data_IF_448232190027
#
_entry.id   IF_448232190027
#
_cell.length_a   1.000
_cell.length_b   1.000
_cell.length_c   1.000
_cell.angle_alpha   90.00
_cell.angle_beta   90.00
_cell.angle_gamma   90.00
#
_symmetry.space_group_name_H-M   'P 1'
#
loop_
_entity.id
_entity.type
_entity.pdbx_description
1 polymer ?
#
# COMPACT_ATOMS: atom_id res chain seq x y z
N UNK A 1 4.24 6.90 -11.59
CA UNK A 1 3.49 6.34 -10.72
C UNK A 1 3.89 5.29 -10.10
N UNK A 2 3.86 4.01 -10.16
CA UNK A 2 4.35 3.20 -9.20
C UNK A 2 5.67 3.08 -8.43
N UNK A 3 6.74 3.52 -9.58
CA UNK A 3 8.22 4.01 -9.11
C UNK A 3 8.16 5.09 -8.39
N UNK A 4 7.39 5.99 -8.35
CA UNK A 4 7.33 7.50 -7.74
C UNK A 4 6.70 7.07 -6.32
N UNK A 5 5.59 6.08 -5.75
CA UNK A 5 5.53 5.34 -4.75
C UNK A 5 6.35 4.33 -4.14
N UNK A 6 6.73 4.09 -4.49
CA UNK A 6 8.00 2.95 -4.23
C UNK A 6 9.03 3.91 -3.51
N UNK A 7 9.42 4.89 -4.00
CA UNK A 7 10.35 6.17 -3.72
C UNK A 7 9.69 6.72 -2.69
N UNK A 8 8.19 7.32 -2.57
CA UNK A 8 7.54 7.80 -1.20
C UNK A 8 7.71 7.05 -0.23
N UNK A 9 7.07 5.33 -0.10
CA UNK A 9 7.41 4.59 0.66
C UNK A 9 8.39 5.00 1.25
N UNK A 10 9.80 4.86 0.94
CA UNK A 10 11.19 4.48 1.20
C UNK A 10 11.79 5.70 1.60
N UNK A 11 11.62 7.05 1.33
CA UNK A 11 11.36 8.04 2.02
C UNK A 11 10.82 8.32 3.32
N UNK A 12 9.37 7.66 3.30
CA UNK A 12 8.58 7.49 5.05
C UNK A 12 9.51 6.34 5.34
N UNK A 13 10.20 5.69 5.21
CA UNK A 13 10.73 4.79 6.31
C UNK A 13 11.93 4.54 6.56
N UNK A 14 12.33 5.88 6.10
CA UNK A 14 14.15 5.90 6.08
C UNK A 14 14.96 6.21 7.63
N UNK A 15 13.39 6.69 8.68
CA UNK A 15 13.73 7.15 9.99
C UNK A 15 12.73 6.02 10.97
N UNK A 16 12.99 6.47 12.18
CA UNK A 16 11.86 5.44 13.22
C UNK A 16 10.87 5.91 12.92
N UNK A 17 9.94 4.97 12.54
CA UNK A 17 8.27 5.08 12.61
C UNK A 17 7.76 4.91 14.12
N UNK A 18 7.02 5.30 14.49
CA UNK A 18 6.37 4.87 15.73
C UNK A 18 5.75 3.23 15.55
N UNK A 19 5.83 2.39 16.85
CA UNK A 19 5.46 1.21 16.90
C UNK A 19 4.22 1.03 16.04
N UNK A 20 3.26 1.89 16.46
CA UNK A 20 2.05 1.50 16.32
C UNK A 20 1.43 1.37 15.11
N UNK A 21 2.43 2.08 13.92
CA UNK A 21 2.37 2.10 12.42
C UNK A 21 2.79 1.17 11.63
N UNK A 22 3.95 0.61 12.68
CA UNK A 22 5.04 -0.39 11.70
C UNK A 22 4.89 -1.44 11.03
N UNK A 23 4.12 -2.25 12.14
CA UNK A 23 3.70 -3.63 11.48
C UNK A 23 2.02 -3.51 10.59
N UNK A 24 1.36 -2.51 10.67
CA UNK A 24 0.61 -2.46 9.78
C UNK A 24 1.18 -2.18 8.50
N UNK A 25 1.85 -1.08 8.47
CA UNK A 25 2.42 -0.59 7.43
C UNK A 25 3.06 -1.93 6.18
N UNK A 26 3.78 -2.63 7.19
CA UNK A 26 4.81 -3.84 6.63
C UNK A 26 3.89 -4.77 6.10
N UNK A 27 2.61 -4.92 6.69
CA UNK A 27 1.67 -5.98 6.08
C UNK A 27 0.87 -6.05 4.93
N UNK A 28 0.57 -4.28 4.51
CA UNK A 28 0.37 -3.52 3.45
C UNK A 28 1.16 -3.85 2.43
N UNK A 29 2.15 -3.48 2.75
CA UNK A 29 3.66 -3.31 1.51
C UNK A 29 3.85 -4.77 1.23
N UNK A 30 3.63 -5.72 1.87
CA UNK A 30 4.03 -7.34 1.72
C UNK A 30 2.50 -7.63 0.79
N UNK A 31 1.19 -7.10 1.07
CA UNK A 31 0.26 -7.50 0.22
C UNK A 31 0.25 -6.75 -1.26
N UNK A 32 0.52 -5.68 -1.59
CA UNK A 32 0.92 -4.44 -2.28
C UNK A 32 2.35 -5.46 -3.57
N UNK A 33 2.96 -6.16 -2.51
CA UNK A 33 4.05 -6.92 -3.28
C UNK A 33 3.12 -8.35 -3.77
N UNK A 34 2.70 -8.83 -2.92
CA UNK A 34 2.03 -9.98 -3.84
C UNK A 34 1.32 -9.62 -5.13
N UNK A 35 0.26 -8.85 -4.63
CA UNK A 35 -0.59 -8.69 -5.54
C UNK A 35 0.50 -8.04 -6.70
N UNK A 36 1.12 -7.35 -6.82
CA UNK A 36 2.07 -6.79 -7.96
C UNK A 36 2.77 -8.00 -8.60
N UNK A 37 3.26 -9.33 -7.92
CA UNK A 37 3.24 -10.70 -8.29
C UNK A 37 2.67 -11.42 -9.18
N UNK A 38 1.07 -11.68 -8.50
CA UNK A 38 -0.08 -12.22 -9.24
C UNK A 38 -0.35 -11.59 -10.42
N UNK A 39 -0.16 -10.11 -10.43
CA UNK A 39 -0.46 -9.21 -11.71
C UNK A 39 0.36 -9.64 -12.87
N UNK A 40 1.85 -9.98 -12.43
CA UNK A 40 2.74 -10.01 -13.56
C UNK A 40 2.55 -11.98 -13.92
N UNK A 41 2.27 -12.92 -12.78
CA UNK A 41 1.64 -14.14 -13.04
C UNK A 41 0.30 -14.33 -14.42
N UNK A 42 -0.42 -13.34 -14.13
CA UNK A 42 -2.00 -13.00 -14.79
C UNK A 42 -1.68 -12.78 -16.04
N UNK A 43 -0.38 -12.02 -16.42
CA UNK A 43 -0.12 -11.96 -17.68
C UNK A 43 0.75 -12.70 -18.43
N UNK A 44 1.12 -13.49 -17.55
CA UNK A 44 1.80 -14.86 -17.94
C UNK A 44 0.40 -15.94 -17.88
N UNK A 45 -0.20 -16.00 -17.93
CA UNK A 45 -1.20 -16.68 -18.39
C UNK A 45 -1.97 -17.74 -17.10
N UNK A 46 -1.18 -16.97 -15.81
CA UNK A 46 -1.92 -17.10 -14.72
C UNK A 46 -3.08 -16.99 -14.24
N UNK A 47 -3.72 -17.25 -12.87
CA UNK A 47 -5.14 -16.88 -12.08
C UNK A 47 -4.93 -15.64 -12.39
N UNK A 48 -6.37 -14.65 -12.18
CA UNK A 48 -6.34 -13.91 -11.55
C UNK A 48 -6.21 -13.24 -10.49
N UNK A 49 -5.70 -11.76 -9.86
CA UNK A 49 -5.18 -11.65 -9.11
C UNK A 49 -6.56 -11.35 -8.34
N UNK A 50 -6.11 -11.61 -7.01
CA UNK A 50 -7.42 -11.58 -5.64
C UNK A 50 -7.55 -10.10 -5.06
N UNK A 51 -8.11 -9.46 -5.96
CA UNK A 51 -8.46 -7.88 -5.40
C UNK A 51 -9.29 -8.16 -4.16
N UNK A 52 -10.37 -8.92 -3.44
CA UNK A 52 -10.60 -8.76 -2.26
C UNK A 52 -9.94 -9.04 -1.19
N UNK A 53 -8.73 -9.92 -1.43
CA UNK A 53 -7.69 -10.15 -0.02
C UNK A 53 -6.99 -8.53 -0.16
N UNK A 54 -6.72 -8.05 -1.43
CA UNK A 54 -6.17 -7.14 -1.60
C UNK A 54 -6.66 -6.07 -0.59
N UNK A 55 -7.90 -5.36 -1.05
CA UNK A 55 -8.62 -4.51 -0.34
C UNK A 55 -8.56 -4.88 0.81
N UNK A 56 -8.92 -6.18 1.54
CA UNK A 56 -8.92 -6.66 3.06
C UNK A 56 -7.48 -6.11 3.48
N UNK A 57 -6.73 -6.23 3.10
CA UNK A 57 -5.28 -5.53 3.73
C UNK A 57 -5.25 -4.13 3.32
N UNK A 58 -5.43 -3.72 2.66
CA UNK A 58 -5.94 -1.72 2.62
C UNK A 58 -6.57 -1.49 3.56
N UNK A 59 -8.43 -2.09 3.86
CA UNK A 59 -8.95 -2.18 5.29
C UNK A 59 -8.41 -1.76 6.56
N UNK A 60 -7.28 -3.01 6.61
CA UNK A 60 -6.99 -3.37 7.96
C UNK A 60 -5.72 -2.50 8.41
N UNK A 61 -5.08 -2.09 7.14
CA UNK A 61 -3.92 -0.58 7.38
C UNK A 61 -4.54 0.26 7.86
N UNK A 62 -5.86 0.69 6.85
CA UNK A 62 -6.74 2.18 7.68
C UNK A 62 -7.62 2.13 8.74
N UNK A 63 -7.78 0.75 9.13
CA UNK A 63 -7.85 0.54 10.55
C UNK A 63 -7.46 1.18 11.59
N UNK A 64 -5.79 0.09 11.20
CA UNK A 64 -4.68 0.12 12.15
C UNK A 64 -4.01 2.07 12.03
N UNK A 65 -4.40 2.78 11.06
CA UNK A 65 -4.12 4.47 11.24
C UNK A 65 -5.12 4.87 11.53
N UNK A 66 -6.58 4.68 11.63
CA UNK A 66 -7.64 5.47 12.60
C UNK A 66 -7.44 5.24 13.84
N UNK A 67 -6.95 4.12 14.08
CA UNK A 67 -6.82 3.76 15.85
C UNK A 67 -5.21 4.78 16.01
N UNK A 68 -4.50 4.81 15.45
CA UNK A 68 -3.56 5.99 15.72
C UNK A 68 -4.10 7.61 15.89
N UNK A 69 -4.84 7.55 15.21
CA UNK A 69 -6.03 9.24 15.33
C UNK A 69 -6.25 9.10 16.50
N UNK A 70 -7.16 8.28 16.68
CA UNK A 70 -8.10 8.22 18.15
C UNK A 70 -7.09 7.97 19.26
N UNK A 71 -6.00 7.03 19.38
CA UNK A 71 -5.49 7.16 20.43
C UNK A 71 -4.28 8.55 20.87
N UNK A 72 -4.58 9.55 19.48
CA UNK A 72 -3.60 10.45 19.62
C UNK A 72 -2.12 10.43 19.37
N UNK A 73 -1.51 9.09 19.18
CA UNK A 73 -0.89 8.66 18.96
C UNK A 73 0.22 10.05 18.50
N UNK A 74 -0.16 10.29 16.98
CA UNK A 74 0.25 11.67 16.16
C UNK A 74 0.41 13.15 16.95
N UNK A 75 -0.10 13.23 17.45
CA UNK A 75 -0.42 14.41 18.80
C UNK A 75 1.09 14.56 19.40
N UNK A 76 0.99 13.43 19.73
CA UNK A 76 2.59 13.48 20.75
C UNK A 76 3.87 13.11 19.58
N UNK A 77 3.85 13.25 18.57
CA UNK A 77 5.14 12.97 18.00
C UNK A 77 5.49 14.90 17.50
N UNK A 78 6.70 14.89 17.55
CA UNK A 78 7.91 16.11 16.96
C UNK A 78 6.85 16.09 15.66
N UNK A 79 7.19 17.13 15.31
CA UNK A 79 6.70 17.70 13.94
C UNK A 79 7.12 16.39 12.47
N UNK A 80 8.62 16.52 12.49
CA UNK A 80 8.84 15.50 11.53
C UNK A 80 8.23 14.33 11.94
N UNK A 81 7.85 13.73 12.90
CA UNK A 81 7.89 12.03 13.45
C UNK A 81 6.25 12.29 12.78
N UNK A 82 5.16 13.31 12.41
CA UNK A 82 4.02 13.12 12.71
C UNK A 82 4.02 13.33 10.82
N UNK A 83 4.95 14.34 10.18
CA UNK A 83 4.80 14.36 8.80
C UNK A 83 5.88 12.80 8.39
N UNK A 84 6.18 12.46 8.96
CA UNK A 84 6.68 11.05 7.94
C UNK A 84 5.75 10.07 8.27
N UNK A 85 4.70 9.94 9.37
CA UNK A 85 3.83 9.14 9.18
C UNK A 85 2.95 9.01 8.10
N UNK A 86 2.40 10.67 8.13
CA UNK A 86 1.43 10.98 7.31
C UNK A 86 1.89 10.66 5.58
N UNK A 87 3.37 10.85 5.83
CA UNK A 87 3.93 10.65 4.53
C UNK A 87 3.82 9.20 3.88
N UNK A 88 4.24 8.36 5.02
CA UNK A 88 4.04 7.08 4.55
C UNK A 88 2.56 6.91 4.43
N UNK A 89 1.67 7.11 5.22
CA UNK A 89 0.23 7.09 5.05
C UNK A 89 -0.14 7.48 3.41
N UNK A 90 0.34 8.43 3.00
CA UNK A 90 0.15 8.71 1.60
C UNK A 90 0.57 7.80 0.64
N UNK A 91 2.04 7.45 0.73
CA UNK A 91 2.54 6.76 -0.27
C UNK A 91 1.50 5.24 -0.29
N UNK A 92 1.06 4.81 0.62
CA UNK A 92 0.79 3.45 0.60
C UNK A 92 -0.81 3.69 0.03
N UNK A 93 -1.25 4.51 0.44
CA UNK A 93 -2.69 4.95 -0.55
C UNK A 93 -2.61 5.14 -1.92
N UNK A 94 -1.33 5.85 -2.28
CA UNK A 94 -0.86 6.13 -3.57
C UNK A 94 -0.78 4.89 -4.09
N UNK A 95 0.11 4.17 -3.40
CA UNK A 95 0.68 2.79 -4.36
C UNK A 95 -0.53 1.83 -4.54
N UNK A 96 -1.56 1.60 -3.60
CA UNK A 96 -3.27 1.07 -3.81
C UNK A 96 -3.65 1.19 -4.96
N UNK A 97 -4.20 2.58 -4.87
CA UNK A 97 -4.82 2.81 -5.76
C UNK A 97 -4.06 2.70 -7.33
N UNK A 98 -2.63 3.23 -7.25
CA UNK A 98 -2.34 2.56 -8.40
C UNK A 98 -1.70 1.43 -9.11
N UNK A 99 -1.84 0.56 -8.02
CA UNK A 99 -2.16 -1.16 -8.02
C UNK A 99 -3.41 -1.21 -8.55
N UNK A 100 -4.04 -0.91 -8.16
CA UNK A 100 -5.77 -1.17 -8.69
C UNK A 100 -6.21 -0.70 -10.04
N UNK A 101 -5.66 0.53 -10.71
CA UNK A 101 -5.27 0.86 -11.68
C UNK A 101 -4.91 0.31 -13.02
N UNK A 102 -3.40 -0.44 -11.97
CA UNK A 102 -2.38 -1.21 -13.28
C UNK A 102 -3.38 -2.61 -13.35
N UNK A 103 -3.35 -2.84 -12.55
CA UNK A 103 -4.26 -4.64 -12.83
C UNK A 103 -5.35 -4.23 -13.71
N UNK A 104 -6.08 -3.53 -13.59
CA UNK A 104 -7.26 -2.89 -15.03
C UNK A 104 -6.38 -2.73 -16.10
N UNK A 105 -5.61 -2.43 -16.37
CA UNK A 105 -5.15 -2.30 -17.40
C UNK A 105 -4.50 -3.52 -17.66
N UNK A 106 -4.02 -3.89 -17.15
CA UNK A 106 -3.79 -5.58 -17.50
C UNK A 106 -5.21 -6.40 -17.80
N UNK A 107 -5.75 -6.63 -17.12
CA UNK A 107 -7.22 -7.37 -17.85
C UNK A 107 -7.41 -6.41 -18.74
N UNK A 108 -7.98 -5.68 -19.26
CA UNK A 108 -7.63 -5.12 -20.80
C UNK A 108 -7.17 -5.91 -21.73
N UNK A 109 -5.42 -5.62 -21.68
CA UNK A 109 -4.30 -6.22 -22.35
C UNK A 109 -4.91 -7.79 -22.51
N UNK A 110 -5.26 -8.39 -20.90
CA UNK A 110 -5.46 -10.08 -21.54
C UNK A 110 -6.27 -9.82 -22.30
N UNK A 111 -7.48 -8.97 -22.32
CA UNK A 111 -9.20 -9.71 -22.43
C UNK A 111 -8.60 -9.75 -23.86
N UNK A 112 -7.98 -8.62 -24.65
CA UNK A 112 -7.58 -8.29 -26.16
C UNK A 112 -7.39 -9.40 -26.59
N UNK A 113 -6.28 -10.83 -26.10
CA UNK A 113 -5.64 -11.86 -26.72
C UNK A 113 -6.26 -12.56 -26.95
N UNK A 114 -7.48 -12.08 -27.37
CA UNK A 114 -8.72 -13.44 -27.48
C UNK A 114 -9.58 -13.45 -28.66
#
# INVERSE_FOLDING_TARGET
RLRDDTVMVTRAVRGPLPDAIGPGAAEMLEASSRFLRASADFLAGGPKPDRIAFASAHQAFQTCFESLREKGVTRNLEFDGAARVFGLVFAIENLFANLGDFEERIEETVRQKD
#
